data_IF_924256125108
#
_entry.id   IF_924256125108
#
_cell.length_a   1.000
_cell.length_b   1.000
_cell.length_c   1.000
_cell.angle_alpha   90.00
_cell.angle_beta   90.00
_cell.angle_gamma   90.00
#
_symmetry.space_group_name_H-M   'P 1'
#
loop_
_entity.id
_entity.type
_entity.pdbx_description
1 polymer ?
#
# COMPACT_ATOMS: atom_id res chain seq x y z
N UNK A 1 21.02 5.25 -10.68
CA UNK A 1 19.99 4.48 -10.13
C UNK A 1 18.88 4.58 -8.86
N UNK A 2 17.58 3.71 -8.60
CA UNK A 2 16.76 4.27 -8.13
C UNK A 2 16.33 2.92 -7.63
N UNK A 3 14.96 3.25 -6.88
CA UNK A 3 13.82 1.89 -6.41
C UNK A 3 13.00 1.95 -7.86
N UNK A 4 12.82 1.15 -8.65
CA UNK A 4 11.93 1.02 -9.67
C UNK A 4 10.51 -0.06 -9.25
N UNK A 5 10.38 -0.38 -8.11
CA UNK A 5 9.06 -0.95 -7.85
C UNK A 5 9.45 -1.60 -6.25
N UNK A 6 8.21 -1.90 -5.76
CA UNK A 6 8.17 -2.28 -4.02
C UNK A 6 7.11 -3.60 -4.83
N UNK A 7 7.41 -4.83 -4.31
CA UNK A 7 6.07 -6.01 -4.82
C UNK A 7 5.63 -6.51 -3.33
N UNK A 8 4.12 -6.77 -3.43
CA UNK A 8 3.34 -7.42 -2.61
C UNK A 8 2.75 -8.65 -2.44
N UNK A 9 3.24 -9.75 -2.29
CA UNK A 9 2.14 -10.50 -2.26
C UNK A 9 0.48 -10.65 -1.53
N UNK A 10 -0.20 -11.22 -2.42
CA UNK A 10 -2.02 -11.17 -2.16
C UNK A 10 -2.69 -11.82 -2.42
N UNK A 11 -3.51 -11.90 -1.10
CA UNK A 11 -4.85 -12.87 -1.29
C UNK A 11 -5.72 -12.59 -2.50
N UNK A 12 -6.30 -11.42 -2.27
CA UNK A 12 -6.90 -10.59 -3.60
C UNK A 12 -6.57 -9.65 -3.92
N UNK A 13 -5.91 -9.75 -5.24
CA UNK A 13 -5.10 -8.68 -6.11
C UNK A 13 -6.18 -8.00 -6.74
N UNK A 14 -7.87 -8.42 -6.82
CA UNK A 14 -8.48 -7.63 -7.02
C UNK A 14 -9.12 -5.93 -5.82
N UNK A 15 -9.13 -6.69 -5.10
CA UNK A 15 -9.68 -5.84 -3.63
C UNK A 15 -8.21 -4.61 -3.58
N UNK A 16 -6.76 -4.95 -3.46
CA UNK A 16 -6.00 -4.37 -3.43
C UNK A 16 -5.47 -3.76 -4.84
N UNK A 17 -5.99 -3.69 -6.21
CA UNK A 17 -5.86 -2.71 -7.09
C UNK A 17 -6.78 -1.66 -7.16
N UNK A 18 -8.33 -2.33 -6.83
CA UNK A 18 -9.54 -1.51 -6.21
C UNK A 18 -9.15 -0.52 -5.24
N UNK A 19 -8.65 -0.90 -4.27
CA UNK A 19 -8.15 -0.27 -3.02
C UNK A 19 -7.22 1.22 -3.75
N UNK A 20 -6.05 1.03 -4.29
CA UNK A 20 -4.85 1.69 -4.46
C UNK A 20 -5.54 2.33 -5.39
N UNK A 21 -6.11 1.88 -6.61
CA UNK A 21 -6.77 3.22 -7.69
C UNK A 21 -7.91 4.15 -7.44
N UNK A 22 -8.75 3.61 -6.07
CA UNK A 22 -9.34 4.60 -5.58
C UNK A 22 -9.17 5.71 -4.77
N UNK A 23 -8.17 5.33 -3.78
CA UNK A 23 -7.73 6.44 -2.93
C UNK A 23 -6.44 6.73 -2.90
N UNK A 24 -5.70 6.55 -4.11
CA UNK A 24 -4.35 6.84 -4.26
C UNK A 24 -3.95 7.21 -5.84
N UNK A 25 -5.26 7.23 -6.39
CA UNK A 25 -5.53 7.55 -8.00
C UNK A 25 -4.32 6.47 -8.84
N UNK A 26 -3.84 5.67 -7.77
CA UNK A 26 -3.14 4.65 -8.85
C UNK A 26 -3.56 4.34 -10.13
N UNK A 27 -3.04 3.73 -11.52
CA UNK A 27 -3.35 3.73 -12.57
C UNK A 27 -2.75 2.01 -12.31
N UNK A 28 -3.56 1.15 -12.64
CA UNK A 28 -2.95 -0.19 -13.23
C UNK A 28 -3.07 -0.93 -14.43
N UNK A 29 -1.59 -1.57 -14.89
CA UNK A 29 -1.71 -2.06 -16.15
C UNK A 29 -2.75 -3.38 -16.45
N UNK A 30 -2.13 -3.57 -17.74
CA UNK A 30 -3.39 -5.01 -17.78
C UNK A 30 -2.67 -5.90 -17.09
N UNK A 31 -3.73 -6.98 -16.71
CA UNK A 31 -3.41 -8.04 -15.36
C UNK A 31 -2.81 -9.14 -15.97
N UNK A 32 -1.59 -9.38 -15.40
CA UNK A 32 -1.08 -10.22 -16.18
C UNK A 32 -0.48 -11.67 -15.51
N UNK A 33 -1.16 -13.08 -16.47
CA UNK A 33 -1.12 -14.33 -15.69
C UNK A 33 -0.26 -15.36 -16.46
N UNK A 34 0.33 -16.13 -15.39
CA UNK A 34 1.26 -17.36 -16.02
C UNK A 34 -0.16 -18.45 -14.81
N UNK A 35 -0.71 -19.48 -16.10
CA UNK A 35 -1.26 -19.89 -15.79
C UNK A 35 -0.79 -21.51 -15.48
N UNK A 36 0.90 -21.57 -15.72
CA UNK A 36 1.44 -22.94 -15.54
C UNK A 36 1.66 -22.93 -14.15
N UNK A 37 2.25 -21.65 -13.56
CA UNK A 37 2.51 -21.51 -12.12
C UNK A 37 1.41 -20.97 -11.28
N UNK A 38 0.05 -21.13 -11.61
CA UNK A 38 -0.98 -20.23 -10.63
C UNK A 38 -0.37 -18.84 -10.08
N UNK A 39 0.11 -17.72 -11.20
CA UNK A 39 0.36 -16.31 -10.74
C UNK A 39 -0.11 -15.57 -11.59
N UNK A 40 -0.55 -14.58 -10.70
CA UNK A 40 -1.06 -13.07 -11.42
C UNK A 40 -0.11 -11.89 -11.02
N UNK A 41 -0.30 -10.88 -11.79
CA UNK A 41 0.12 -9.52 -11.27
C UNK A 41 -0.47 -8.35 -11.59
N UNK A 42 0.12 -7.02 -11.42
CA UNK A 42 -0.31 -5.78 -11.51
C UNK A 42 0.74 -5.06 -11.32
N UNK A 43 0.93 -4.22 -12.19
CA UNK A 43 1.67 -2.96 -11.87
C UNK A 43 1.15 -1.50 -11.83
N UNK A 44 0.85 -1.11 -10.31
CA UNK A 44 0.41 0.21 -10.20
C UNK A 44 1.28 1.64 -10.58
N UNK A 45 0.87 2.66 -10.94
CA UNK A 45 1.72 3.36 -11.14
C UNK A 45 1.27 4.83 -10.58
N UNK A 46 1.94 5.64 -9.42
CA UNK A 46 1.39 6.76 -9.09
C UNK A 46 1.05 8.29 -9.70
N UNK A 47 1.88 8.09 -10.69
CA UNK A 47 2.16 9.36 -11.90
C UNK A 47 3.67 9.13 -12.11
N UNK A 48 4.95 9.15 -11.25
CA UNK A 48 6.17 9.57 -11.31
C UNK A 48 6.98 8.45 -10.21
N UNK A 49 7.91 7.96 -10.46
CA UNK A 49 8.61 7.19 -9.36
C UNK A 49 8.69 6.00 -9.46
N UNK A 50 8.42 4.88 -8.42
CA UNK A 50 8.54 3.91 -7.79
C UNK A 50 7.18 3.43 -8.57
N UNK A 51 6.68 1.85 -9.13
CA UNK A 51 6.12 1.11 -8.91
C UNK A 51 5.47 -0.10 -8.00
N UNK A 52 4.23 0.09 -7.60
CA UNK A 52 3.97 -1.10 -6.41
C UNK A 52 3.35 -2.57 -7.76
N UNK A 53 3.88 -3.66 -7.53
CA UNK A 53 3.48 -4.65 -8.01
C UNK A 53 3.03 -5.33 -7.21
N UNK A 54 1.92 -5.81 -7.09
CA UNK A 54 1.02 -6.31 -6.37
C UNK A 54 0.46 -7.76 -7.22
N UNK A 55 0.98 -9.40 -6.09
CA UNK A 55 0.64 -10.42 -6.74
C UNK A 55 0.15 -11.17 -6.26
N UNK A 56 -0.35 -12.26 -7.15
CA UNK A 56 -1.14 -13.22 -6.58
C UNK A 56 -0.78 -14.59 -6.57
N UNK A 57 -0.89 -15.89 -5.90
CA UNK A 57 -0.58 -17.28 -6.39
C UNK A 57 -0.92 -17.62 -5.15
N UNK A 58 -2.02 -19.03 -5.09
CA UNK A 58 -2.37 -19.31 -3.79
C UNK A 58 -1.89 -20.68 -3.30
N UNK A 59 -0.47 -20.68 -3.62
CA UNK A 59 0.16 -21.60 -2.71
C UNK A 59 1.25 -20.99 -2.22
N UNK A 60 0.98 -19.44 -1.82
CA UNK A 60 2.08 -18.41 -1.15
C UNK A 60 0.93 -18.73 0.44
N UNK A 61 2.17 -18.73 1.31
CA UNK A 61 1.45 -19.02 2.63
C UNK A 61 1.12 -18.26 3.50
N UNK A 62 0.13 -18.17 4.28
CA UNK A 62 -0.17 -16.84 5.13
C UNK A 62 0.82 -15.57 5.71
N UNK A 63 0.96 -14.47 5.82
CA UNK A 63 1.93 -13.83 6.59
C UNK A 63 1.89 -14.10 7.99
N UNK A 64 2.86 -14.42 8.63
CA UNK A 64 2.80 -14.97 10.04
C UNK A 64 3.14 -14.03 10.70
N UNK A 65 3.31 -13.06 10.25
CA UNK A 65 3.34 -11.36 10.99
C UNK A 65 2.32 -10.38 11.61
N UNK A 66 2.36 -10.25 12.72
CA UNK A 66 0.92 -9.35 13.49
C UNK A 66 0.54 -7.98 12.95
N UNK A 67 -0.37 -7.83 12.28
CA UNK A 67 -0.49 -6.74 11.82
C UNK A 67 -0.68 -5.44 13.08
N UNK A 68 -0.57 -5.95 14.32
CA UNK A 68 -0.13 -5.15 15.64
C UNK A 68 0.96 -5.29 15.81
N UNK A 69 2.06 -6.46 15.58
CA UNK A 69 3.29 -6.54 16.28
C UNK A 69 4.37 -5.48 14.95
N UNK A 70 5.46 -5.45 15.25
CA UNK A 70 6.55 -5.27 14.40
C UNK A 70 7.23 -6.65 13.96
N UNK A 71 8.14 -6.70 12.91
CA UNK A 71 9.35 -7.73 13.14
C UNK A 71 10.40 -6.88 11.70
N UNK A 72 11.40 -7.42 12.24
CA UNK A 72 12.85 -7.12 11.34
C UNK A 72 12.30 -7.09 10.07
N UNK A 73 12.92 -6.06 8.97
CA UNK A 73 12.78 -6.50 7.36
C UNK A 73 12.18 -5.32 7.32
N UNK A 74 11.62 -5.21 6.06
CA UNK A 74 10.25 -4.43 5.32
C UNK A 74 8.83 -4.46 6.08
N UNK A 75 8.49 -3.02 6.58
CA UNK A 75 8.05 -3.30 7.33
C UNK A 75 6.82 -1.87 7.06
N UNK A 76 7.23 -1.23 5.81
CA UNK A 76 5.77 -0.02 5.54
C UNK A 76 6.14 0.51 4.05
N UNK A 77 5.52 0.73 3.51
CA UNK A 77 6.30 2.45 2.40
C UNK A 77 5.52 3.50 2.62
N UNK A 78 5.94 4.32 1.77
CA UNK A 78 5.33 5.71 2.39
C UNK A 78 5.06 6.36 0.95
N UNK A 79 3.38 6.79 0.71
CA UNK A 79 3.05 7.35 -0.23
C UNK A 79 2.82 8.90 0.00
N UNK A 80 3.67 9.93 -0.88
CA UNK A 80 3.36 11.39 -0.53
C UNK A 80 2.07 12.16 -1.61
N UNK A 81 1.42 12.77 -0.99
CA UNK A 81 0.49 13.64 -1.28
C UNK A 81 0.13 14.70 -1.61
N UNK A 82 1.60 15.10 -1.53
CA UNK A 82 2.03 16.47 -1.94
C UNK A 82 1.58 18.09 -0.44
N UNK A 83 0.52 17.68 0.31
CA UNK A 83 0.35 18.20 1.55
C UNK A 83 0.10 17.74 2.52
N UNK A 84 0.21 18.90 3.71
CA UNK A 84 -0.32 18.13 5.14
C UNK A 84 -1.92 17.75 4.86
N UNK A 85 -2.54 19.14 4.37
CA UNK A 85 -3.76 18.97 4.28
C UNK A 85 -4.74 17.95 3.65
N UNK A 86 -3.89 16.98 2.24
CA UNK A 86 -4.13 16.24 1.91
C UNK A 86 -4.21 14.57 2.65
N UNK A 87 -3.08 14.75 3.73
CA UNK A 87 -2.68 13.98 4.25
C UNK A 87 -4.50 13.58 5.30
N UNK A 88 -4.60 14.78 5.89
CA UNK A 88 -5.49 14.78 7.04
C UNK A 88 -7.02 14.15 6.10
N UNK A 89 -7.13 15.02 4.98
CA UNK A 89 -8.59 14.67 4.46
C UNK A 89 -7.73 12.80 3.67
N UNK A 90 -7.03 12.51 3.10
CA UNK A 90 -7.33 10.85 2.63
C UNK A 90 -7.68 10.32 3.87
N UNK A 91 -6.58 10.45 5.07
CA UNK A 91 -6.75 9.64 6.28
C UNK A 91 -8.04 9.77 6.76
N UNK A 92 -9.06 10.43 6.91
CA UNK A 92 -10.23 10.62 7.38
C UNK A 92 -10.70 10.04 6.30
N UNK A 93 -10.62 9.87 5.63
CA UNK A 93 -11.49 9.47 4.68
C UNK A 93 -11.36 7.91 4.46
N UNK A 94 -10.18 7.32 4.67
CA UNK A 94 -9.92 6.01 4.70
C UNK A 94 -10.63 5.25 6.16
N UNK A 95 -10.47 6.24 7.24
CA UNK A 95 -11.16 5.95 8.75
C UNK A 95 -12.56 5.78 8.66
N UNK A 96 -13.28 6.34 7.77
CA UNK A 96 -14.91 6.38 7.50
C UNK A 96 -15.13 5.54 6.86
N UNK A 97 -14.39 5.29 5.49
CA UNK A 97 -14.84 4.02 5.01
C UNK A 97 -14.17 2.65 5.46
N UNK A 98 -13.87 2.77 6.66
CA UNK A 98 -13.52 1.35 7.46
C UNK A 98 -12.66 0.94 7.51
N UNK A 99 -11.48 1.43 7.27
CA UNK A 99 -9.77 0.95 6.72
C UNK A 99 -8.92 1.64 8.15
N UNK A 100 -8.10 0.75 8.63
CA UNK A 100 -7.56 1.03 10.11
C UNK A 100 -6.43 2.01 9.94
N UNK A 101 -6.54 3.10 10.99
CA UNK A 101 -5.91 3.85 11.13
C UNK A 101 -4.94 3.72 12.05
N UNK A 102 -3.60 3.70 12.64
CA UNK A 102 -2.70 2.82 13.20
C UNK A 102 -2.40 3.89 14.41
N UNK A 103 -2.05 4.88 13.46
CA UNK A 103 -1.48 6.16 14.05
C UNK A 103 -2.39 7.91 13.19
N UNK A 104 -2.80 8.29 14.09
CA UNK A 104 -3.25 9.89 13.34
C UNK A 104 -2.21 10.64 12.52
N UNK A 105 -2.79 11.58 12.04
CA UNK A 105 -2.09 12.80 11.56
C UNK A 105 -1.25 13.99 12.46
N UNK A 106 0.22 13.61 12.79
CA UNK A 106 0.97 14.52 13.23
C UNK A 106 2.89 14.68 12.11
N UNK A 107 3.58 15.08 12.50
CA UNK A 107 4.78 15.67 12.70
C UNK A 107 5.32 14.50 13.82
N UNK A 108 6.31 13.64 12.82
CA UNK A 108 7.31 13.15 13.70
C UNK A 108 9.05 13.33 14.28
N UNK A 109 9.11 12.71 15.21
CA UNK A 109 10.67 13.22 15.19
C UNK A 109 11.49 13.81 14.50
N UNK A 110 11.47 13.03 13.56
CA UNK A 110 12.33 13.40 11.77
C UNK A 110 11.85 14.06 11.29
N UNK A 111 10.73 15.39 11.54
CA UNK A 111 10.23 15.96 11.05
C UNK A 111 9.33 16.22 9.53
N UNK A 112 8.54 14.58 9.48
CA UNK A 112 7.59 14.41 8.48
C UNK A 112 6.20 14.86 9.04
N UNK A 113 5.76 15.58 8.31
CA UNK A 113 4.09 15.21 8.26
C UNK A 113 3.25 13.97 7.43
N UNK A 114 3.37 13.32 8.58
CA UNK A 114 2.26 11.72 8.06
C UNK A 114 1.16 11.33 9.05
N UNK A 115 0.35 10.47 8.76
CA UNK A 115 -0.10 9.15 9.23
C UNK A 115 -0.59 7.80 8.80
N UNK A 116 -0.32 6.45 10.13
CA UNK A 116 -0.21 5.50 9.32
C UNK A 116 -1.50 4.55 9.24
N UNK A 117 -2.04 4.18 7.86
CA UNK A 117 -3.03 3.25 7.86
C UNK A 117 -2.47 1.90 7.61
N UNK A 118 -3.50 1.20 7.08
CA UNK A 118 -3.45 -0.49 6.67
C UNK A 118 -4.42 -0.29 5.01
N UNK A 119 -4.35 -1.06 4.23
CA UNK A 119 -4.67 -1.66 3.33
C UNK A 119 -5.95 -2.67 3.72
N UNK A 120 -6.47 -3.15 2.17
CA UNK A 120 -7.25 -4.56 2.99
C UNK A 120 -6.76 -5.64 3.36
N UNK A 121 -5.35 -5.61 3.08
CA UNK A 121 -4.56 -6.61 3.68
C UNK A 121 -3.69 -6.63 4.38
N UNK A 122 -3.63 -6.20 5.41
CA UNK A 122 -2.89 -5.15 6.82
C UNK A 122 -1.70 -4.81 6.46
N UNK A 123 -1.40 -4.61 5.13
CA UNK A 123 0.21 -4.09 4.80
C UNK A 123 -0.06 -2.39 5.49
N UNK A 124 1.33 -1.43 5.77
CA UNK A 124 1.11 -1.35 6.37
C UNK A 124 2.01 0.54 5.44
N UNK A 125 0.80 1.27 5.56
CA UNK A 125 1.28 2.52 4.43
C UNK A 125 1.51 3.89 5.25
N UNK A 126 2.22 4.32 4.78
CA UNK A 126 2.84 5.95 5.78
C UNK A 126 1.52 6.91 4.58
N UNK A 127 0.97 7.92 4.76
CA UNK A 127 0.48 8.87 4.09
C UNK A 127 1.30 10.63 4.84
N UNK A 128 2.35 10.38 3.88
CA UNK A 128 2.85 11.78 3.41
C UNK A 128 2.86 13.22 3.44
N UNK A 129 4.26 14.23 3.08
CA UNK A 129 3.94 15.37 2.22
C UNK A 129 4.52 14.96 0.71
#
# INVERSE_FOLDING_TARGET
>A
MNIEHIALWSRDIEALKGFYCHYFDASANEKYTNQKKGFSSYFLSFGTGARLEIMQNANIPDNKNSVAEQYLGLIHFAISLGSEKKVDELTATLSADGFSVLDGPRTTGDGYYESLVLDPEGNRIELTV
#
